data_IF_114913678295
#
_entry.id   IF_114913678295
#
_cell.length_a   1.000
_cell.length_b   1.000
_cell.length_c   1.000
_cell.angle_alpha   90.00
_cell.angle_beta   90.00
_cell.angle_gamma   90.00
#
_symmetry.space_group_name_H-M   'P 1'
#
loop_
_entity.id
_entity.type
_entity.pdbx_description
1 polymer ?
#
# COMPACT_ATOMS: atom_id res chain seq x y z
N UNK A 1 7.08 -17.20 20.70
CA UNK A 1 6.27 -17.55 19.88
C UNK A 1 5.09 -16.73 19.43
N UNK A 2 4.98 -16.09 18.94
CA UNK A 2 2.95 -15.26 18.60
C UNK A 2 2.73 -16.06 17.02
N UNK A 3 1.94 -16.72 17.50
CA UNK A 3 1.78 -17.60 16.59
C UNK A 3 0.41 -17.25 15.23
N UNK A 4 -0.44 -16.77 15.61
CA UNK A 4 -2.04 -16.47 15.11
C UNK A 4 -2.68 -15.22 15.54
N UNK A 5 -4.00 -15.41 14.95
CA UNK A 5 -4.66 -13.73 15.52
C UNK A 5 -5.43 -14.15 16.22
N UNK A 6 -5.53 -14.74 17.49
CA UNK A 6 -5.67 -15.06 18.75
C UNK A 6 -4.58 -14.62 19.85
N UNK A 7 -3.41 -14.31 19.44
CA UNK A 7 -2.30 -13.82 20.11
C UNK A 7 -1.68 -15.63 20.57
N UNK A 8 -2.26 -16.37 20.60
CA UNK A 8 -1.29 -17.30 20.52
C UNK A 8 -0.01 -17.36 21.37
N UNK A 9 0.49 -17.24 22.48
CA UNK A 9 2.37 -17.64 22.99
C UNK A 9 2.65 -18.74 23.32
N UNK A 10 3.83 -19.31 22.68
CA UNK A 10 3.90 -20.84 22.86
C UNK A 10 5.56 -19.82 23.37
N UNK A 11 5.79 -20.13 24.96
CA UNK A 11 6.77 -20.10 25.70
C UNK A 11 7.56 -21.05 26.24
N UNK A 12 8.58 -21.63 26.36
CA UNK A 12 9.70 -21.45 24.95
C UNK A 12 9.16 -22.24 23.81
N UNK A 13 9.20 -21.43 23.25
CA UNK A 13 9.17 -21.63 21.09
C UNK A 13 10.35 -21.66 20.42
N UNK A 14 10.01 -22.77 19.13
CA UNK A 14 10.87 -22.64 18.47
C UNK A 14 10.28 -22.28 16.83
N UNK A 15 10.88 -21.83 15.52
CA UNK A 15 10.55 -22.12 14.37
C UNK A 15 11.97 -22.58 13.76
N UNK A 16 11.18 -23.44 12.75
CA UNK A 16 12.37 -23.63 11.55
C UNK A 16 11.97 -23.40 10.30
N UNK A 17 12.73 -22.61 8.97
CA UNK A 17 12.55 -21.73 7.79
C UNK A 17 13.07 -22.73 6.84
N UNK A 18 12.64 -23.02 5.68
CA UNK A 18 13.54 -23.42 4.61
C UNK A 18 13.47 -22.64 3.66
N UNK A 19 14.08 -21.74 2.36
CA UNK A 19 14.12 -21.24 2.03
C UNK A 19 12.92 -20.01 2.39
N UNK A 20 11.89 -19.61 1.86
CA UNK A 20 10.84 -18.45 2.14
C UNK A 20 9.45 -18.91 3.02
N UNK A 21 9.40 -20.31 3.28
CA UNK A 21 8.64 -20.80 4.18
C UNK A 21 8.76 -21.16 5.37
N UNK A 22 7.99 -20.80 6.61
CA UNK A 22 8.02 -22.02 7.83
C UNK A 22 7.45 -22.86 7.53
N UNK A 23 8.76 -23.83 7.53
CA UNK A 23 8.22 -25.39 7.93
C UNK A 23 7.81 -26.45 8.86
N UNK A 24 8.49 -25.69 10.38
CA UNK A 24 7.85 -26.26 11.56
C UNK A 24 7.85 -25.42 12.60
N UNK A 25 6.74 -25.22 13.54
CA UNK A 25 7.00 -24.59 14.73
C UNK A 25 6.63 -25.52 16.18
N UNK A 26 6.93 -25.20 17.10
CA UNK A 26 7.52 -25.97 17.85
C UNK A 26 7.03 -25.20 19.76
N UNK A 27 6.58 -26.02 20.64
CA UNK A 27 7.13 -25.76 22.04
C UNK A 27 8.02 -26.58 22.70
N UNK A 28 8.90 -25.80 23.65
CA UNK A 28 9.91 -26.47 24.72
C UNK A 28 11.28 -26.01 24.04
N UNK A 29 12.07 -27.45 23.72
CA UNK A 29 13.51 -26.89 23.20
C UNK A 29 12.98 -28.30 21.91
N UNK A 30 13.95 -27.78 20.52
CA UNK A 30 13.58 -28.13 19.75
C UNK A 30 13.98 -29.73 19.65
N UNK A 31 13.90 -30.81 18.89
CA UNK A 31 14.46 -31.84 19.15
C UNK A 31 15.37 -31.50 18.09
N UNK A 32 16.40 -33.32 18.09
CA UNK A 32 18.10 -33.23 18.18
C UNK A 32 18.16 -32.54 16.66
N UNK A 33 17.12 -33.74 16.08
CA UNK A 33 17.14 -34.18 14.76
C UNK A 33 16.74 -32.56 13.84
N UNK A 34 16.11 -31.64 14.33
CA UNK A 34 15.60 -30.49 13.96
C UNK A 34 16.88 -29.57 13.92
N UNK A 35 17.80 -29.53 15.30
CA UNK A 35 19.15 -29.01 15.40
C UNK A 35 20.11 -29.34 14.64
N UNK A 36 20.36 -30.49 14.42
CA UNK A 36 21.29 -31.23 13.56
C UNK A 36 21.34 -31.07 11.86
N UNK A 37 19.88 -31.24 11.47
CA UNK A 37 19.79 -30.41 10.04
C UNK A 37 19.36 -29.20 9.71
N UNK A 38 19.81 -27.90 11.27
CA UNK A 38 19.81 -26.90 10.79
C UNK A 38 20.67 -26.32 10.12
N UNK A 39 20.99 -25.44 8.68
CA UNK A 39 22.53 -25.01 8.63
C UNK A 39 22.62 -23.49 9.39
N UNK A 40 21.84 -23.00 10.19
CA UNK A 40 21.67 -21.78 10.69
C UNK A 40 21.03 -22.30 11.82
N UNK A 41 21.63 -21.52 13.84
CA UNK A 41 20.57 -21.73 14.52
C UNK A 41 21.20 -20.22 15.03
N UNK A 42 19.75 -19.51 15.14
CA UNK A 42 19.65 -17.94 15.87
C UNK A 42 18.81 -18.22 17.51
N UNK A 43 20.09 -18.20 18.68
CA UNK A 43 19.51 -17.72 19.62
C UNK A 43 18.48 -16.92 19.99
N UNK A 44 17.07 -16.47 20.26
CA UNK A 44 15.98 -16.00 20.58
C UNK A 44 15.74 -15.81 21.95
N UNK A 45 16.70 -16.60 22.91
CA UNK A 45 16.57 -16.30 24.37
C UNK A 45 16.39 -15.02 25.34
N UNK A 46 15.21 -14.64 25.44
CA UNK A 46 14.98 -13.26 25.74
C UNK A 46 14.03 -12.20 24.52
N UNK A 47 13.84 -13.28 23.85
CA UNK A 47 13.32 -12.21 22.43
C UNK A 47 11.58 -12.88 22.34
N UNK A 48 10.63 -12.21 21.54
CA UNK A 48 10.18 -12.87 21.25
C UNK A 48 9.80 -12.50 19.88
N UNK A 49 9.33 -13.68 19.26
CA UNK A 49 9.19 -14.21 17.70
C UNK A 49 8.25 -14.06 17.45
N UNK A 50 7.26 -13.14 16.41
CA UNK A 50 6.32 -12.36 15.48
C UNK A 50 6.22 -12.41 13.87
N UNK A 51 5.12 -13.27 13.50
CA UNK A 51 5.35 -12.50 11.94
C UNK A 51 5.77 -10.78 11.62
N UNK A 52 5.98 -10.96 10.43
CA UNK A 52 6.50 -9.21 10.26
C UNK A 52 5.26 -8.43 9.89
N UNK A 53 5.51 -7.36 10.45
CA UNK A 53 4.00 -6.42 10.68
C UNK A 53 3.75 -6.27 9.20
N UNK A 54 3.14 -5.45 8.79
CA UNK A 54 2.66 -5.03 7.03
C UNK A 54 2.73 -3.43 7.37
N UNK A 55 3.06 -2.73 6.75
CA UNK A 55 2.67 -1.76 6.33
C UNK A 55 1.52 -1.00 5.62
N UNK A 56 0.32 -1.31 5.63
CA UNK A 56 -0.79 -1.48 5.37
C UNK A 56 -0.82 0.24 3.94
N UNK A 57 -0.26 1.40 4.35
CA UNK A 57 -0.49 2.23 3.71
C UNK A 57 0.73 3.24 3.83
N UNK A 58 1.41 3.42 2.71
CA UNK A 58 2.64 4.74 2.47
C UNK A 58 3.08 5.07 1.55
N UNK A 59 4.07 6.26 1.06
CA UNK A 59 4.22 7.10 -0.15
C UNK A 59 5.39 7.07 -0.32
N UNK A 60 6.05 5.83 -0.68
CA UNK A 60 7.44 5.73 -0.97
C UNK A 60 8.27 6.75 -0.87
N UNK A 61 7.92 7.15 -2.58
CA UNK A 61 8.22 8.54 -3.63
C UNK A 61 8.56 10.21 -2.13
N UNK A 62 7.48 10.31 -1.04
CA UNK A 62 7.31 11.16 -0.50
C UNK A 62 8.75 10.89 0.93
N UNK A 63 9.08 10.05 1.04
CA UNK A 63 10.81 9.96 1.91
C UNK A 63 11.68 11.10 1.75
N UNK A 64 12.08 12.08 0.44
CA UNK A 64 12.68 12.71 0.65
C UNK A 64 11.98 13.71 0.95
N UNK A 65 10.72 14.03 1.23
CA UNK A 65 9.96 15.20 1.06
C UNK A 65 9.22 15.91 2.93
N UNK A 66 9.93 14.72 3.58
CA UNK A 66 10.00 14.57 5.08
C UNK A 66 10.14 16.17 5.48
N UNK A 67 9.85 16.46 6.87
CA UNK A 67 9.47 17.84 7.35
C UNK A 67 9.08 19.23 6.58
N UNK A 68 8.80 18.92 5.14
CA UNK A 68 8.14 20.02 4.34
C UNK A 68 7.00 20.33 4.52
N UNK A 69 6.87 20.98 5.75
CA UNK A 69 4.90 21.30 5.75
C UNK A 69 4.34 20.22 6.93
N UNK A 70 4.73 20.22 8.30
CA UNK A 70 4.47 19.85 9.07
C UNK A 70 3.51 20.56 10.20
N UNK A 71 3.22 22.19 9.49
CA UNK A 71 2.21 22.62 9.74
C UNK A 71 1.27 23.41 8.93
N UNK A 72 1.08 22.59 7.80
CA UNK A 72 -0.32 22.67 6.74
C UNK A 72 -0.85 21.68 6.66
N UNK A 73 -2.29 22.30 6.24
CA UNK A 73 -3.30 21.64 6.10
C UNK A 73 -2.94 20.46 4.87
N UNK A 74 -3.50 19.25 4.55
CA UNK A 74 -3.25 18.61 3.49
C UNK A 74 -3.28 18.94 2.28
N UNK A 75 -4.31 20.10 2.08
CA UNK A 75 -4.29 20.74 0.36
C UNK A 75 -2.83 21.81 0.30
N UNK A 76 -2.78 22.37 1.38
CA UNK A 76 -1.78 23.36 1.37
C UNK A 76 -0.67 22.83 1.33
N UNK A 77 -0.16 21.62 1.97
CA UNK A 77 0.85 20.68 1.55
C UNK A 77 1.02 19.97 0.44
N UNK A 78 0.00 19.63 -0.69
CA UNK A 78 0.04 19.20 -1.78
C UNK A 78 0.45 20.25 -2.26
N UNK A 79 -0.02 21.45 -2.15
CA UNK A 79 0.05 22.81 -3.61
C UNK A 79 1.31 23.07 -2.89
N UNK A 80 2.30 23.15 -1.82
CA UNK A 80 3.19 24.17 -1.61
C UNK A 80 4.26 23.17 -1.63
N UNK A 81 4.15 21.60 -0.99
CA UNK A 81 5.68 21.00 -0.78
C UNK A 81 5.46 19.62 -1.62
N UNK A 82 4.50 19.26 -2.19
CA UNK A 82 4.75 17.96 -2.72
C UNK A 82 4.75 18.36 -4.30
N UNK A 83 3.30 18.60 -4.84
CA UNK A 83 3.44 19.16 -5.95
C UNK A 83 4.71 19.51 -6.90
N UNK A 84 5.37 20.72 -6.30
CA UNK A 84 6.70 21.41 -6.64
C UNK A 84 7.57 20.40 -6.86
N UNK A 85 7.74 19.21 -5.79
CA UNK A 85 8.90 18.55 -5.88
C UNK A 85 8.82 16.92 -6.77
N UNK A 86 7.32 17.07 -6.57
CA UNK A 86 7.01 15.54 -7.21
C UNK A 86 7.24 15.45 -8.98
N UNK A 87 6.87 16.83 -9.62
CA UNK A 87 7.79 17.11 -11.00
C UNK A 87 8.39 17.02 -12.00
N UNK A 88 9.41 16.72 -10.91
CA UNK A 88 10.88 16.84 -10.80
C UNK A 88 11.52 14.88 -10.56
N UNK A 89 10.61 14.03 -9.98
CA UNK A 89 11.07 13.11 -10.24
C UNK A 89 11.24 12.19 -10.74
N UNK A 90 12.41 11.22 -11.21
CA UNK A 90 12.76 10.45 -11.88
C UNK A 90 12.82 9.10 -11.46
N UNK A 91 13.18 8.19 -12.36
CA UNK A 91 12.90 6.61 -11.92
C UNK A 91 14.50 6.72 -10.99
N UNK A 92 15.62 7.11 -11.08
CA UNK A 92 16.54 7.24 -10.46
C UNK A 92 16.45 7.74 -9.01
N UNK A 93 15.25 8.69 -9.04
CA UNK A 93 15.50 9.55 -7.67
C UNK A 93 14.42 8.64 -6.67
N UNK A 94 13.30 8.56 -7.72
CA UNK A 94 12.13 7.36 -7.30
C UNK A 94 12.57 6.36 -6.12
N UNK A 95 13.47 5.28 -7.14
CA UNK A 95 14.12 4.12 -6.78
C UNK A 95 14.81 4.10 -5.32
N UNK A 96 15.49 5.28 -5.17
CA UNK A 96 16.52 5.59 -4.17
C UNK A 96 15.06 6.32 -3.40
N UNK A 97 14.13 6.74 -3.40
CA UNK A 97 13.50 7.35 -1.85
C UNK A 97 12.42 6.12 -1.43
N UNK A 98 12.23 4.85 -2.51
CA UNK A 98 11.47 3.86 -2.12
C UNK A 98 12.90 3.05 -1.31
N UNK A 99 14.23 2.74 -1.86
CA UNK A 99 14.91 2.26 -1.00
C UNK A 99 14.75 2.47 0.54
N UNK A 100 14.95 3.83 0.70
CA UNK A 100 15.21 4.37 2.00
C UNK A 100 14.06 4.43 2.80
N UNK A 101 12.56 4.32 2.21
CA UNK A 101 11.45 3.89 2.75
C UNK A 101 11.58 2.73 3.27
N UNK A 102 11.93 1.42 2.40
CA UNK A 102 11.44 0.08 2.40
C UNK A 102 12.95 -0.18 3.19
N UNK A 103 14.22 0.17 3.94
CA UNK A 103 15.18 -0.04 4.21
C UNK A 103 14.67 0.45 6.04
N UNK A 104 13.83 1.36 5.89
CA UNK A 104 13.30 1.91 7.27
C UNK A 104 11.74 1.19 7.36
N UNK A 105 11.02 0.32 6.68
CA UNK A 105 10.33 -0.55 7.17
C UNK A 105 11.03 -1.58 7.35
N UNK A 106 11.67 -2.40 6.71
CA UNK A 106 12.43 -3.87 7.38
C UNK A 106 13.18 -3.90 8.60
N UNK A 107 13.46 -2.12 8.50
CA UNK A 107 14.67 -1.95 10.27
C UNK A 107 13.65 -1.62 11.38
N UNK A 108 12.08 -1.55 11.39
CA UNK A 108 11.20 -1.81 12.01
C UNK A 108 10.49 -2.29 12.23
N UNK A 109 10.80 -3.80 11.11
CA UNK A 109 9.56 -4.60 11.83
C UNK A 109 8.66 -4.94 10.82
N UNK A 110 8.08 -4.25 9.57
CA UNK A 110 7.24 -4.21 8.49
C UNK A 110 8.38 -5.24 7.19
N UNK A 111 7.14 -6.15 7.47
CA UNK A 111 8.09 -7.01 6.00
C UNK A 111 7.58 -7.09 4.66
N UNK A 112 6.04 -6.42 4.97
CA UNK A 112 4.85 -6.20 3.69
C UNK A 112 4.44 -4.68 3.56
N UNK A 113 4.56 -4.03 2.56
CA UNK A 113 4.28 -2.79 2.67
C UNK A 113 3.66 -2.74 1.44
N UNK A 114 2.28 -1.82 1.53
CA UNK A 114 1.84 -0.95 0.41
C UNK A 114 1.89 -0.05 0.38
N UNK A 115 2.33 0.09 -0.95
CA UNK A 115 2.78 1.92 -1.58
C UNK A 115 1.83 2.60 -2.64
N UNK A 116 1.31 3.16 -2.04
CA UNK A 116 0.22 3.69 -2.78
C UNK A 116 0.91 5.16 -3.70
N UNK A 117 1.51 4.39 -5.02
CA UNK A 117 2.48 5.28 -5.84
C UNK A 117 1.72 5.80 -6.88
N UNK A 118 1.79 7.60 -6.59
CA UNK A 118 0.54 7.85 -7.42
C UNK A 118 1.04 8.71 -8.38
N UNK A 119 2.75 9.04 -8.28
CA UNK A 119 3.73 9.92 -9.21
C UNK A 119 3.99 9.19 -10.63
N UNK A 120 3.57 9.66 -11.93
CA UNK A 120 4.10 8.71 -13.15
C UNK A 120 4.35 9.80 -13.78
N UNK A 121 5.37 10.64 -13.92
CA UNK A 121 5.33 11.66 -14.88
C UNK A 121 6.79 11.21 -15.54
N UNK A 122 7.34 9.91 -15.20
CA UNK A 122 7.84 9.40 -15.55
C UNK A 122 7.36 7.87 -15.81
N UNK A 123 7.29 7.05 -16.88
CA UNK A 123 6.79 5.67 -16.65
C UNK A 123 7.64 4.93 -16.27
N UNK A 124 8.75 4.92 -16.50
CA UNK A 124 9.83 4.23 -15.63
C UNK A 124 9.79 4.34 -14.16
N UNK A 125 9.40 4.64 -13.37
CA UNK A 125 8.85 4.91 -11.87
C UNK A 125 8.54 3.90 -11.47
N UNK A 126 7.30 3.38 -11.61
CA UNK A 126 6.78 1.80 -11.26
C UNK A 126 7.79 1.25 -11.40
N UNK A 127 8.38 0.67 -12.38
CA UNK A 127 9.16 -0.03 -12.50
C UNK A 127 10.70 0.11 -11.56
N UNK A 128 11.02 1.13 -11.37
CA UNK A 128 12.55 1.87 -10.29
C UNK A 128 11.90 1.28 -8.93
N UNK A 129 10.33 1.81 -8.40
CA UNK A 129 10.01 1.44 -7.32
C UNK A 129 9.57 -0.17 -7.31
N UNK A 130 9.68 -1.09 -8.21
CA UNK A 130 9.19 -2.56 -8.03
C UNK A 130 10.45 -3.32 -7.99
N UNK A 131 11.92 -2.45 -8.44
CA UNK A 131 13.28 -3.29 -8.86
C UNK A 131 13.59 -2.73 -6.68
N UNK A 132 13.64 -1.64 -6.62
CA UNK A 132 14.11 -1.10 -5.23
C UNK A 132 13.44 -2.63 -4.11
N UNK A 133 12.00 -2.69 -4.16
CA UNK A 133 11.14 -3.40 -3.58
C UNK A 133 12.20 -4.90 -3.92
N UNK A 134 12.18 -5.18 -5.05
CA UNK A 134 12.92 -6.45 -5.35
C UNK A 134 14.33 -7.11 -4.77
N UNK A 135 14.85 -5.87 -5.17
CA UNK A 135 16.70 -5.77 -4.21
C UNK A 135 16.35 -6.06 -2.73
N UNK A 136 15.50 -5.43 -1.78
CA UNK A 136 15.69 -5.51 -0.70
C UNK A 136 14.39 -6.87 -0.11
N UNK A 137 14.24 -7.27 -1.24
CA UNK A 137 13.28 -8.88 -0.54
C UNK A 137 12.26 -8.63 0.28
N UNK A 138 11.44 -7.48 0.31
CA UNK A 138 10.31 -7.12 0.57
C UNK A 138 9.37 -7.75 0.08
N UNK A 139 8.17 -8.24 0.94
CA UNK A 139 6.98 -7.86 0.44
C UNK A 139 5.99 -6.82 0.17
N UNK A 140 5.38 -6.91 -1.51
CA UNK A 140 5.49 -5.40 -1.87
C UNK A 140 3.96 -5.90 -2.74
N UNK A 141 3.60 -4.75 -2.50
CA UNK A 141 2.13 -4.15 -3.32
C UNK A 141 2.15 -3.02 -3.67
N UNK A 142 2.43 -2.55 -5.06
CA UNK A 142 2.34 -1.34 -5.61
C UNK A 142 0.75 -1.02 -6.13
N UNK A 143 0.30 -0.23 -5.27
CA UNK A 143 -0.82 -0.09 -5.48
C UNK A 143 -0.99 1.77 -6.69
N UNK A 144 -1.30 1.34 -8.07
CA UNK A 144 -0.54 2.17 -8.89
C UNK A 144 -1.98 3.02 -8.78
N UNK A 145 -1.42 4.57 -7.88
CA UNK A 145 -1.81 5.52 -7.58
C UNK A 145 -2.33 6.41 -9.25
N UNK A 146 -3.74 7.04 -8.81
CA UNK A 146 -3.88 7.80 -10.08
C UNK A 146 -4.98 8.87 -9.85
N UNK A 147 -5.03 10.38 -10.34
CA UNK A 147 -5.95 11.23 -10.56
C UNK A 147 -6.51 11.77 -11.90
N UNK A 148 -7.34 12.05 -12.50
CA UNK A 148 -8.14 12.54 -13.37
C UNK A 148 -8.55 13.80 -13.94
N UNK A 149 -8.11 14.34 -12.62
CA UNK A 149 -9.04 16.29 -12.61
C UNK A 149 -8.53 16.28 -11.17
N UNK A 150 -9.09 18.00 -10.93
CA UNK A 150 -8.66 18.64 -9.78
C UNK A 150 -7.30 18.73 -8.66
N UNK A 151 -6.17 18.13 -9.82
CA UNK A 151 -4.76 17.61 -9.22
C UNK A 151 -3.63 18.26 -10.11
N UNK A 152 -2.71 18.20 -9.40
CA UNK A 152 -1.26 18.83 -10.37
C UNK A 152 -1.69 18.45 -11.99
N UNK A 153 -1.33 19.16 -12.87
CA UNK A 153 -2.16 18.83 -14.58
C UNK A 153 -1.19 18.09 -14.93
N UNK A 154 0.36 18.15 -14.49
CA UNK A 154 1.45 17.09 -14.85
C UNK A 154 2.02 15.97 -14.32
N UNK A 155 0.38 15.64 -13.20
CA UNK A 155 0.71 14.53 -12.57
C UNK A 155 -0.78 13.86 -12.45
N UNK A 156 -1.65 14.49 -13.63
CA UNK A 156 -2.94 13.33 -14.05
C UNK A 156 -2.87 12.73 -15.39
N UNK A 157 -3.54 11.78 -15.13
CA UNK A 157 -3.73 10.70 -16.48
C UNK A 157 -5.16 10.03 -16.67
N UNK A 158 -5.25 10.18 -18.15
CA UNK A 158 -6.36 10.10 -18.89
C UNK A 158 -6.77 8.41 -18.12
N UNK A 159 -8.34 7.90 -18.22
CA UNK A 159 -8.43 6.23 -17.60
C UNK A 159 -7.46 5.73 -18.74
N UNK A 160 -7.68 6.13 -20.02
CA UNK A 160 -6.54 4.96 -21.11
C UNK A 160 -5.58 4.96 -20.23
N UNK A 161 -4.59 5.80 -20.29
CA UNK A 161 -2.98 5.75 -19.85
C UNK A 161 -3.02 5.09 -18.36
N UNK A 162 -4.23 4.96 -17.39
CA UNK A 162 -4.07 4.44 -16.19
C UNK A 162 -4.31 3.08 -16.62
N UNK A 163 -4.73 2.74 -16.86
CA UNK A 163 -5.08 0.99 -17.67
C UNK A 163 -4.02 0.32 -18.31
N UNK A 164 -3.32 1.47 -19.31
CA UNK A 164 -2.46 0.64 -20.26
C UNK A 164 -1.01 0.64 -19.27
N UNK A 165 -0.66 1.72 -18.54
CA UNK A 165 0.57 1.96 -18.17
C UNK A 165 0.54 0.92 -16.71
N UNK A 166 -0.40 0.71 -15.83
CA UNK A 166 -0.69 -0.22 -14.89
C UNK A 166 -0.72 -1.59 -15.37
N UNK A 167 -1.28 -1.96 -17.00
CA UNK A 167 -1.12 -3.36 -17.50
C UNK A 167 0.20 -3.66 -17.48
N UNK A 168 1.00 -2.81 -18.19
CA UNK A 168 2.27 -3.12 -18.38
C UNK A 168 3.13 -3.03 -17.24
N UNK A 169 2.89 -2.50 -16.12
CA UNK A 169 4.26 -2.35 -15.23
C UNK A 169 3.59 -4.17 -13.97
N UNK A 170 2.17 -4.44 -14.33
CA UNK A 170 1.31 -5.43 -13.41
C UNK A 170 2.01 -6.78 -14.73
N UNK A 171 1.74 -6.72 -15.82
CA UNK A 171 2.53 -7.77 -16.37
C UNK A 171 3.79 -8.04 -16.46
N UNK A 172 5.14 -6.96 -15.95
CA UNK A 172 6.03 -7.16 -15.63
C UNK A 172 6.49 -7.59 -14.37
N UNK A 173 5.73 -7.17 -13.43
CA UNK A 173 5.85 -7.68 -12.22
C UNK A 173 5.16 -7.92 -10.99
N UNK A 174 3.75 -8.31 -11.48
CA UNK A 174 2.63 -9.07 -10.31
C UNK A 174 2.91 -10.35 -10.72
N UNK A 175 2.86 -11.25 -9.56
CA UNK A 175 3.14 -12.57 -9.35
C UNK A 175 5.25 -13.00 -9.26
N UNK A 176 5.39 -11.66 -9.31
CA UNK A 176 7.13 -12.35 -9.43
C UNK A 176 7.93 -12.69 -8.27
N UNK A 177 9.09 -13.66 -8.15
CA UNK A 177 9.54 -13.67 -7.18
C UNK A 177 8.72 -14.36 -5.91
N UNK A 178 8.03 -15.33 -6.10
CA UNK A 178 7.13 -15.92 -5.50
C UNK A 178 5.95 -15.53 -5.14
N UNK A 179 5.25 -14.50 -5.57
CA UNK A 179 4.08 -13.58 -5.42
C UNK A 179 4.48 -12.56 -4.17
N UNK A 180 5.65 -12.06 -4.28
CA UNK A 180 6.45 -11.36 -3.17
C UNK A 180 5.87 -9.80 -3.64
N UNK A 181 6.04 -9.58 -5.03
CA UNK A 181 5.74 -8.30 -5.59
C UNK A 181 3.93 -8.25 -6.40
N UNK A 182 3.14 -7.26 -5.89
CA UNK A 182 1.91 -7.71 -6.93
C UNK A 182 1.26 -5.72 -7.29
N UNK A 183 0.80 -5.92 -8.26
CA UNK A 183 -0.04 -4.68 -8.49
C UNK A 183 -1.62 -4.66 -8.72
N UNK A 184 -2.00 -3.43 -7.89
CA UNK A 184 -3.46 -3.22 -8.37
C UNK A 184 -3.54 -1.94 -8.52
N UNK A 185 -4.57 -0.91 -9.07
CA UNK A 185 -5.12 -0.26 -9.06
C UNK A 185 -5.47 0.53 -8.03
N UNK A 186 -5.22 1.56 -7.66
CA UNK A 186 -5.24 2.69 -6.94
C UNK A 186 -5.99 4.21 -7.27
N UNK A 187 -7.15 4.32 -7.14
CA UNK A 187 -8.05 5.70 -7.25
C UNK A 187 -7.13 6.70 -6.54
N UNK A 188 -6.70 8.00 -6.46
CA UNK A 188 -5.75 8.54 -5.42
C UNK A 188 -7.00 8.83 -4.14
N UNK A 189 -7.78 9.73 -4.59
CA UNK A 189 -8.77 10.55 -3.96
C UNK A 189 -9.85 11.04 -4.51
N UNK A 190 -10.83 10.59 -3.83
CA UNK A 190 -12.45 11.20 -4.52
C UNK A 190 -12.48 12.87 -5.16
N UNK A 191 -11.96 13.72 -4.81
CA UNK A 191 -11.53 15.00 -5.54
C UNK A 191 -11.17 14.75 -6.56
N UNK A 192 -10.09 13.99 -6.74
CA UNK A 192 -9.02 13.61 -7.43
C UNK A 192 -9.32 12.70 -9.00
N UNK A 193 -10.74 12.18 -8.59
CA UNK A 193 -10.99 11.28 -9.48
C UNK A 193 -12.70 11.33 -10.09
N UNK A 194 -13.42 10.97 -11.46
CA UNK A 194 -13.98 11.36 -12.17
C UNK A 194 -14.74 9.99 -11.72
N UNK A 195 -16.25 9.71 -11.74
CA UNK A 195 -17.15 8.63 -11.43
C UNK A 195 -17.19 7.47 -12.40
N UNK A 196 -16.65 8.37 -13.75
CA UNK A 196 -16.78 7.33 -14.96
C UNK A 196 -15.73 6.56 -14.45
N UNK A 197 -14.21 6.98 -14.69
CA UNK A 197 -12.84 6.70 -14.11
C UNK A 197 -13.28 5.95 -13.18
N UNK A 198 -13.71 6.18 -12.01
CA UNK A 198 -13.49 5.49 -10.89
C UNK A 198 -14.07 4.15 -10.78
N UNK A 199 -15.41 4.26 -11.48
CA UNK A 199 -16.35 2.94 -12.01
C UNK A 199 -15.73 1.87 -12.96
N UNK A 200 -14.60 2.82 -13.79
CA UNK A 200 -13.80 1.48 -14.98
C UNK A 200 -12.73 0.79 -13.93
N UNK A 201 -12.19 2.11 -13.00
CA UNK A 201 -11.03 1.34 -12.57
C UNK A 201 -11.45 0.46 -11.58
N UNK A 202 -12.76 0.08 -10.87
CA UNK A 202 -13.27 -0.84 -10.44
C UNK A 202 -13.82 -2.40 -11.11
N UNK A 203 -14.26 -2.18 -12.15
CA UNK A 203 -14.54 -3.28 -13.00
C UNK A 203 -12.89 -3.79 -13.26
N UNK A 204 -12.57 -2.82 -13.58
CA UNK A 204 -10.92 -3.73 -14.04
C UNK A 204 -10.24 -4.45 -13.56
N UNK A 205 -9.95 -3.79 -11.98
CA UNK A 205 -9.32 -4.41 -10.94
C UNK A 205 -10.28 -5.20 -10.37
N UNK A 206 -11.05 -5.73 -10.53
CA UNK A 206 -12.30 -7.26 -10.10
C UNK A 206 -12.07 -7.83 -11.56
N UNK A 207 -11.93 -7.73 -12.79
CA UNK A 207 -11.82 -8.37 -13.60
C UNK A 207 -10.16 -8.69 -13.55
N UNK A 208 -9.09 -8.49 -12.98
CA UNK A 208 -7.92 -9.41 -12.76
C UNK A 208 -7.85 -9.78 -11.03
N UNK A 209 -9.01 -10.24 -10.51
CA UNK A 209 -8.86 -10.81 -9.28
C UNK A 209 -8.27 -9.80 -8.35
N UNK A 210 -8.03 -8.54 -8.64
CA UNK A 210 -7.30 -7.45 -7.78
C UNK A 210 -8.24 -6.30 -6.76
N UNK A 211 -7.53 -5.65 -5.70
CA UNK A 211 -8.23 -5.41 -4.84
C UNK A 211 -8.35 -3.41 -5.95
N UNK A 212 -8.11 -2.46 -4.52
CA UNK A 212 -8.50 -1.30 -4.89
C UNK A 212 -7.80 -0.81 -3.76
N UNK A 213 -7.06 0.23 -3.98
CA UNK A 213 -6.79 1.11 -2.64
C UNK A 213 -7.44 2.61 -3.08
N UNK A 214 -7.67 3.23 -2.00
CA UNK A 214 -8.32 5.00 -2.08
C UNK A 214 -8.16 5.33 -0.49
N UNK A 215 -7.64 6.67 -0.93
CA UNK A 215 -7.77 7.67 0.42
C UNK A 215 -9.32 7.78 0.28
N UNK A 216 -9.95 7.93 2.04
CA UNK A 216 -10.97 8.00 2.05
C UNK A 216 -11.60 8.73 3.85
N UNK A 217 -12.16 9.74 3.41
CA UNK A 217 -12.07 10.63 4.70
C UNK A 217 -11.38 11.15 6.08
N UNK A 218 -9.84 11.57 4.75
CA UNK A 218 -8.44 11.69 5.41
C UNK A 218 -8.96 13.13 6.55
N UNK A 219 -9.47 14.10 5.79
CA UNK A 219 -9.74 15.42 6.04
C UNK A 219 -11.22 15.93 6.18
N UNK A 220 -11.35 16.57 7.18
CA UNK A 220 -12.89 17.43 7.37
C UNK A 220 -13.17 18.07 5.88
N UNK A 221 -12.26 18.92 5.46
CA UNK A 221 -12.48 19.85 4.58
C UNK A 221 -12.81 18.74 3.57
N UNK A 222 -12.37 17.50 2.87
CA UNK A 222 -12.32 16.55 1.71
C UNK A 222 -13.50 16.06 2.00
N UNK A 223 -14.40 16.07 3.28
CA UNK A 223 -15.59 15.39 3.16
C UNK A 223 -16.97 16.48 2.92
N UNK A 224 -16.05 17.49 3.15
CA UNK A 224 -17.47 18.80 3.12
C UNK A 224 -17.21 18.91 1.18
N UNK A 225 -15.83 19.14 0.65
CA UNK A 225 -15.88 19.51 -1.14
C UNK A 225 -16.72 18.24 -1.47
N UNK A 226 -16.67 16.92 -1.21
CA UNK A 226 -17.77 15.70 -1.35
C UNK A 226 -19.32 15.94 -1.33
N UNK A 227 -19.36 16.59 -0.52
CA UNK A 227 -20.97 16.64 -0.34
C UNK A 227 -21.39 17.93 -0.85
N UNK A 228 -20.07 19.07 -1.06
CA UNK A 228 -20.81 20.41 -1.72
C UNK A 228 -20.84 20.34 -3.41
N UNK A 229 -19.65 18.95 -4.08
CA UNK A 229 -19.75 18.82 -5.09
C UNK A 229 -21.06 17.32 -5.71
N UNK A 230 -21.14 16.46 -4.60
CA UNK A 230 -21.95 15.06 -5.30
C UNK A 230 -23.00 15.18 -4.47
N UNK A 231 -23.35 16.00 -2.92
CA UNK A 231 -24.11 15.59 -1.99
C UNK A 231 -24.17 14.22 -1.19
N UNK A 232 -22.74 13.84 -1.69
CA UNK A 232 -22.42 12.51 -0.76
C UNK A 232 -21.33 12.67 0.14
N UNK A 233 -21.47 12.15 0.65
CA UNK A 233 -20.08 11.54 1.74
C UNK A 233 -18.88 10.46 1.20
N UNK A 234 -17.90 10.62 0.99
CA UNK A 234 -16.95 9.87 0.51
C UNK A 234 -17.39 8.45 0.77
N UNK A 235 -17.47 7.30 1.72
CA UNK A 235 -18.49 6.38 1.56
C UNK A 235 -19.39 5.91 1.11
N UNK A 236 -20.41 6.84 1.06
CA UNK A 236 -21.92 6.83 0.66
C UNK A 236 -21.43 6.88 -1.21
N UNK A 237 -20.63 7.52 -1.88
CA UNK A 237 -20.25 7.82 -3.25
C UNK A 237 -19.32 6.74 -3.34
N UNK A 238 -18.80 6.35 -2.57
CA UNK A 238 -18.33 4.69 -3.26
C UNK A 238 -19.27 3.16 -3.35
N UNK A 239 -20.23 3.39 -2.28
CA UNK A 239 -21.35 2.70 -2.32
C UNK A 239 -22.02 2.74 -3.57
N UNK A 240 -22.01 3.97 -3.77
CA UNK A 240 -22.84 4.24 -4.98
C UNK A 240 -22.65 3.70 -6.19
N UNK A 241 -21.12 3.93 -6.34
CA UNK A 241 -20.32 3.41 -7.67
C UNK A 241 -20.10 1.91 -7.83
N UNK A 242 -20.67 0.91 -6.06
CA UNK A 242 -19.99 -0.11 -6.23
C UNK A 242 -18.66 -0.88 -5.95
N UNK A 243 -17.80 0.65 -5.16
CA UNK A 243 -16.68 0.36 -4.92
C UNK A 243 -16.63 -0.28 -3.73
N UNK A 244 -16.94 -0.10 -2.49
CA UNK A 244 -17.30 -1.14 -1.40
C UNK A 244 -16.91 -2.73 -1.59
N UNK A 245 -16.41 -3.20 -1.01
CA UNK A 245 -16.57 -4.88 -0.78
C UNK A 245 -14.94 -5.03 -0.01
N UNK A 246 -14.93 -6.73 0.51
CA UNK A 246 -13.51 -6.87 0.79
C UNK A 246 -12.34 -7.15 -0.11
N UNK A 247 -12.64 -6.39 -1.06
CA UNK A 247 -11.20 -6.27 -1.87
C UNK A 247 -10.84 -4.60 -1.96
N UNK A 248 -11.26 -3.49 -1.09
CA UNK A 248 -11.84 -2.65 -1.23
C UNK A 248 -10.87 -2.14 -0.22
N UNK A 249 -9.64 -1.37 -0.18
CA UNK A 249 -8.89 -0.82 1.22
C UNK A 249 -9.03 0.89 1.06
N UNK A 250 -9.51 1.46 2.26
CA UNK A 250 -9.60 2.46 2.65
C UNK A 250 -8.87 3.07 3.31
N UNK A 251 -7.80 3.94 3.20
CA UNK A 251 -6.81 4.43 4.03
C UNK A 251 -7.42 5.74 4.41
N UNK A 252 -6.77 5.68 5.66
CA UNK A 252 -7.24 6.76 6.51
C UNK A 252 -8.61 6.55 7.71
N UNK A 253 -9.86 6.69 6.64
CA UNK A 253 -11.56 6.56 7.24
C UNK A 253 -11.14 7.84 8.48
N UNK A 254 -10.47 8.52 8.57
CA UNK A 254 -10.93 9.45 10.27
C UNK A 254 -12.12 10.08 10.16
N UNK A 255 -12.72 11.07 9.01
CA UNK A 255 -14.48 11.13 9.26
C UNK A 255 -14.75 11.19 8.65
N UNK A 256 -15.22 9.56 9.53
CA UNK A 256 -16.72 8.73 8.91
C UNK A 256 -17.98 9.12 10.25
N UNK A 257 -18.93 9.05 9.47
CA UNK A 257 -20.33 8.97 10.62
C UNK A 257 -20.74 7.24 10.56
N UNK A 258 -21.99 7.67 11.36
CA UNK A 258 -22.29 6.19 11.56
C UNK A 258 -22.92 5.24 10.80
N UNK A 259 -23.65 6.12 9.71
CA UNK A 259 -23.88 5.90 8.12
C UNK A 259 -22.96 5.01 7.53
N UNK A 260 -22.21 5.69 7.02
CA UNK A 260 -20.62 5.31 6.32
C UNK A 260 -19.80 3.96 6.85
N UNK A 261 -19.88 4.04 8.78
CA UNK A 261 -19.43 3.10 9.48
C UNK A 261 -20.59 1.43 9.13
N UNK A 262 -21.28 1.58 8.76
CA UNK A 262 -22.89 0.63 8.77
C UNK A 262 -22.23 -0.04 7.24
N UNK A 263 -22.32 1.20 6.12
CA UNK A 263 -22.21 0.81 4.76
C UNK A 263 -20.96 -0.15 4.79
N UNK A 264 -19.51 0.35 5.50
CA UNK A 264 -18.67 -0.58 5.29
C UNK A 264 -19.05 -1.94 6.05
N UNK A 265 -19.72 -1.75 7.14
CA UNK A 265 -19.62 -3.26 7.90
C UNK A 265 -20.70 -4.25 6.83
N UNK A 266 -21.23 -3.57 6.28
CA UNK A 266 -22.30 -4.70 5.11
C UNK A 266 -21.99 -5.04 4.21
N UNK A 267 -20.85 -4.23 3.74
CA UNK A 267 -19.98 -4.95 2.43
C UNK A 267 -18.74 -5.79 2.34
#
# INVERSE_FOLDING_TARGET
LLLDDDFTVVDPGWVTVTGDLIKEVGSGTPPASVREGAETIIDGSGTATMPGMTNAHTHLFQTFFRGLGDDKSLLDWLEHCIWPGAVHLDAHTAKLAAMVGLIENLRTGATSVIDHQYIHIDESIDDAICEAADELGVRFLLARGWADRNYEPSLTETHEQVIERTRTVRNKWHGTNNDRITIELAPLIPWGCSDEAMSQTISESRSWGAGTHIHCAETHTEVQMSIEERGLRHVEWLSQLGALGPDTQLAHSVWLDDNELDLIADS
#
